data_IF_780160257523
#
_entry.id   IF_780160257523
#
_cell.length_a   1.000
_cell.length_b   1.000
_cell.length_c   1.000
_cell.angle_alpha   90.00
_cell.angle_beta   90.00
_cell.angle_gamma   90.00
#
_symmetry.space_group_name_H-M   'P 1'
#
loop_
_entity.id
_entity.type
_entity.pdbx_description
1 polymer ?
#
# COMPACT_ATOMS: atom_id res chain seq x y z
N UNK A 1 50.37 -8.72 20.96
CA UNK A 1 49.40 -8.67 21.70
C UNK A 1 48.72 -7.27 21.52
N UNK A 2 47.41 -7.86 20.54
CA UNK A 2 46.32 -6.93 19.53
C UNK A 2 44.92 -5.99 20.11
N UNK A 3 45.23 -5.20 20.31
CA UNK A 3 43.69 -4.32 20.40
C UNK A 3 44.17 -2.46 19.88
N UNK A 4 43.48 -2.72 18.31
CA UNK A 4 43.18 -1.36 17.93
C UNK A 4 42.09 -1.12 18.84
N UNK A 5 42.17 0.26 19.21
CA UNK A 5 41.03 1.07 19.77
C UNK A 5 39.93 1.30 19.29
N UNK A 6 38.95 0.88 19.55
CA UNK A 6 37.23 1.01 19.28
C UNK A 6 36.77 2.08 18.73
N UNK A 7 36.47 2.09 17.24
CA UNK A 7 35.69 3.19 16.83
C UNK A 7 34.53 2.95 17.58
N UNK A 8 33.77 3.78 18.56
CA UNK A 8 33.10 3.96 18.75
C UNK A 8 32.04 5.70 18.50
N UNK A 9 31.46 5.50 17.44
CA UNK A 9 30.12 6.10 17.56
C UNK A 9 29.46 6.18 16.59
N UNK A 10 27.99 5.46 16.16
CA UNK A 10 27.06 6.21 15.79
C UNK A 10 25.62 5.79 16.19
N UNK A 11 25.13 6.20 17.47
CA UNK A 11 23.96 5.49 17.61
C UNK A 11 23.13 5.82 16.30
N UNK A 12 22.48 5.21 15.34
CA UNK A 12 21.68 5.29 14.10
C UNK A 12 20.35 5.25 15.08
N UNK A 13 19.57 6.48 15.36
CA UNK A 13 18.58 6.81 15.75
C UNK A 13 17.51 5.74 15.09
N UNK A 14 16.39 5.07 15.08
CA UNK A 14 15.61 4.35 14.35
C UNK A 14 14.80 5.19 12.82
N UNK A 15 15.69 4.81 12.06
CA UNK A 15 15.19 5.96 10.83
C UNK A 15 13.58 4.79 11.20
N UNK A 16 12.33 6.38 11.27
CA UNK A 16 11.15 6.07 11.26
C UNK A 16 10.83 4.91 10.02
N UNK A 17 10.33 3.84 10.80
CA UNK A 17 10.47 2.41 9.78
C UNK A 17 9.52 2.46 8.72
N UNK A 18 10.12 3.20 7.56
CA UNK A 18 10.25 3.50 6.36
C UNK A 18 8.64 2.59 5.56
N UNK A 19 7.87 3.88 5.44
CA UNK A 19 6.18 2.95 4.93
C UNK A 19 6.25 2.24 3.71
N UNK A 20 6.13 0.96 3.80
CA UNK A 20 6.49 0.30 2.19
C UNK A 20 5.86 1.22 0.96
N UNK A 21 6.15 1.41 0.31
CA UNK A 21 5.40 2.12 -1.03
C UNK A 21 4.10 1.94 -0.85
N UNK A 22 3.34 0.38 -0.98
CA UNK A 22 2.15 -0.15 -0.84
C UNK A 22 1.76 0.62 0.16
N UNK A 23 2.06 0.57 1.08
CA UNK A 23 1.46 1.51 2.38
C UNK A 23 1.04 3.00 2.11
N UNK A 24 1.93 3.39 1.32
CA UNK A 24 2.55 4.73 1.00
C UNK A 24 0.86 5.05 -0.35
N UNK A 25 0.78 4.31 -0.79
CA UNK A 25 -0.24 3.83 -2.06
C UNK A 25 -1.62 3.94 -1.03
N UNK A 26 -1.78 2.81 -0.45
CA UNK A 26 -3.17 2.89 0.05
C UNK A 26 -3.62 3.92 1.46
N UNK A 27 -2.83 4.63 1.95
CA UNK A 27 -2.64 5.50 2.84
C UNK A 27 -3.12 7.25 2.19
N UNK A 28 -2.55 7.37 0.61
CA UNK A 28 -2.50 8.45 -0.08
C UNK A 28 -4.12 8.29 -0.80
N UNK A 29 -4.70 6.46 -1.41
CA UNK A 29 -6.13 6.88 -1.86
C UNK A 29 -7.28 7.08 -0.57
N UNK A 30 -7.05 6.71 1.00
CA UNK A 30 -7.32 7.06 2.06
C UNK A 30 -7.76 8.57 2.58
N UNK A 31 -6.42 9.26 1.91
CA UNK A 31 -5.84 10.90 2.47
C UNK A 31 -6.69 11.42 0.84
N UNK A 32 -7.30 10.90 -0.14
CA UNK A 32 -7.42 11.39 -1.58
C UNK A 32 -9.30 10.95 -1.49
N UNK A 33 -9.67 10.83 0.15
CA UNK A 33 -11.33 10.21 0.25
C UNK A 33 -11.61 9.21 -0.49
N UNK A 34 -10.72 8.57 -1.25
CA UNK A 34 -11.25 7.19 -1.95
C UNK A 34 -11.97 6.30 -1.00
N UNK A 35 -13.00 5.89 -1.26
CA UNK A 35 -13.71 4.88 -0.25
C UNK A 35 -13.78 3.44 -0.98
N UNK A 36 -13.74 2.89 -1.90
CA UNK A 36 -14.25 1.55 -2.97
C UNK A 36 -13.02 1.42 -3.68
N UNK A 37 -12.68 0.81 -3.58
CA UNK A 37 -11.37 0.04 -4.83
C UNK A 37 -11.99 -1.49 -5.59
N UNK A 38 -11.78 -1.45 -6.69
CA UNK A 38 -12.33 -2.74 -7.50
C UNK A 38 -11.00 -3.31 -8.07
N UNK A 39 -10.51 -4.53 -7.70
CA UNK A 39 -9.62 -5.41 -8.09
C UNK A 39 -9.59 -6.76 -8.26
N UNK A 40 -8.23 -7.05 -9.12
CA UNK A 40 -8.34 -8.69 -9.33
C UNK A 40 -6.91 -9.02 -8.62
N UNK A 41 -6.39 -10.23 -7.33
CA UNK A 41 -5.19 -9.91 -7.10
C UNK A 41 -4.48 -11.14 -7.82
N UNK A 42 -3.23 -11.04 -8.00
CA UNK A 42 -2.02 -11.63 -8.78
C UNK A 42 -0.89 -11.38 -7.83
N UNK A 43 0.35 -12.11 -7.58
CA UNK A 43 1.46 -12.62 -7.22
C UNK A 43 1.96 -11.37 -6.60
N UNK A 44 2.44 -10.20 -7.84
CA UNK A 44 3.03 -8.86 -8.15
C UNK A 44 2.54 -7.51 -7.14
N UNK A 45 0.99 -7.82 -7.30
CA UNK A 45 0.71 -6.50 -6.41
C UNK A 45 -0.11 -7.10 -5.22
N UNK A 46 0.67 -8.35 -4.89
CA UNK A 46 0.16 -8.77 -3.22
C UNK A 46 1.02 -7.49 -2.52
N UNK A 47 1.66 -7.09 -1.98
CA UNK A 47 2.12 -5.81 -1.21
C UNK A 47 1.18 -4.92 -1.15
N UNK A 48 0.23 -4.30 -1.88
CA UNK A 48 -0.67 -3.67 -1.66
C UNK A 48 -1.89 -4.01 -1.42
N UNK A 49 -2.51 -5.98 -1.53
CA UNK A 49 -3.56 -6.33 -1.23
C UNK A 49 -2.96 -6.65 0.30
N UNK A 50 -1.92 -6.72 0.99
CA UNK A 50 -1.93 -6.88 2.37
C UNK A 50 -1.79 -5.86 2.71
N UNK A 51 -1.46 -4.29 2.20
CA UNK A 51 -1.82 -3.35 3.13
C UNK A 51 -3.36 -3.04 3.25
N UNK A 52 -4.30 -3.08 1.64
CA UNK A 52 -5.49 -3.53 2.10
C UNK A 52 -6.44 -3.74 3.30
N UNK A 53 -5.61 -5.08 3.73
CA UNK A 53 -6.35 -5.67 4.75
C UNK A 53 -6.51 -4.61 6.12
N UNK A 54 -5.21 -3.79 6.15
CA UNK A 54 -5.96 -2.71 7.23
C UNK A 54 -6.07 -1.64 7.28
N UNK A 55 -6.89 -1.19 5.73
CA UNK A 55 -7.11 0.45 5.46
C UNK A 55 -8.76 0.54 6.33
N UNK A 56 -9.14 1.41 5.49
CA UNK A 56 -10.07 2.07 5.67
C UNK A 56 -11.28 1.69 4.41
N UNK A 57 -10.43 1.67 3.12
CA UNK A 57 -10.86 1.20 1.68
C UNK A 57 -11.27 -0.33 1.79
N UNK A 58 -12.81 -0.02 0.95
CA UNK A 58 -14.07 -1.35 0.64
C UNK A 58 -13.00 -1.68 -0.72
N UNK A 59 -12.62 -2.78 -0.48
CA UNK A 59 -12.52 -3.92 -2.06
C UNK A 59 -13.44 -4.83 -2.39
N UNK A 60 -13.79 -4.58 -3.52
CA UNK A 60 -14.75 -5.32 -4.56
C UNK A 60 -13.84 -6.33 -5.77
N UNK A 61 -13.81 -7.24 -5.12
CA UNK A 61 -12.91 -8.54 -5.70
C UNK A 61 -13.68 -8.96 -7.07
N UNK A 62 -13.14 -8.63 -8.14
CA UNK A 62 -13.73 -8.67 -9.27
C UNK A 62 -12.83 -10.63 -10.09
N UNK A 63 -13.42 -10.78 -11.10
CA UNK A 63 -13.18 -11.59 -11.98
C UNK A 63 -12.09 -11.97 -13.16
N UNK A 64 -12.23 -10.41 -13.38
CA UNK A 64 -11.01 -10.12 -14.57
C UNK A 64 -10.68 -8.37 -14.44
N UNK A 65 -9.59 -8.19 -14.80
CA UNK A 65 -9.31 -6.87 -14.40
C UNK A 65 -10.14 -6.10 -15.37
N UNK A 66 -10.17 -6.32 -16.60
CA UNK A 66 -11.17 -5.33 -17.33
C UNK A 66 -12.61 -5.19 -16.90
N UNK A 67 -13.43 -6.49 -16.01
CA UNK A 67 -14.35 -6.11 -15.30
C UNK A 67 -14.13 -5.20 -13.81
N UNK A 68 -13.09 -5.14 -13.73
CA UNK A 68 -13.01 -3.92 -12.30
C UNK A 68 -12.50 -3.05 -13.07
N UNK A 69 -12.02 -2.70 -14.21
CA UNK A 69 -12.05 -1.31 -14.64
C UNK A 69 -13.26 -1.00 -15.28
N UNK A 70 -13.70 -1.40 -16.14
CA UNK A 70 -15.07 -1.09 -16.06
C UNK A 70 -16.81 -0.90 -15.25
N UNK A 71 -15.96 -1.99 -13.90
CA UNK A 71 -16.76 -1.02 -12.70
C UNK A 71 -16.67 -0.39 -11.93
N UNK A 72 -15.30 0.31 -11.88
CA UNK A 72 -14.83 1.19 -11.51
C UNK A 72 -15.18 2.72 -12.16
N UNK A 73 -15.09 2.45 -13.32
CA UNK A 73 -15.80 3.81 -14.25
C UNK A 73 -16.82 4.12 -14.30
N UNK A 74 -17.59 2.44 -13.80
CA UNK A 74 -19.20 2.52 -13.84
C UNK A 74 -19.01 3.37 -12.31
N UNK A 75 -18.69 3.28 -11.50
CA UNK A 75 -19.12 2.94 -10.22
C UNK A 75 -18.85 4.80 -10.23
N UNK A 76 -17.68 5.78 -10.92
CA UNK A 76 -17.44 6.82 -10.63
C UNK A 76 -18.84 7.83 -11.58
N UNK A 77 -19.30 7.01 -12.66
CA UNK A 77 -20.03 7.92 -13.76
C UNK A 77 -21.57 8.18 -12.12
N UNK A 78 -22.01 7.50 -11.97
CA UNK A 78 -22.97 6.74 -11.26
C UNK A 78 -23.30 7.54 -9.47
N UNK A 79 -21.59 7.72 -9.19
CA UNK A 79 -21.70 8.26 -8.03
C UNK A 79 -21.19 9.73 -7.75
N UNK A 80 -20.99 10.23 -8.76
CA UNK A 80 -20.54 11.76 -9.34
C UNK A 80 -18.70 11.70 -8.87
#
# INVERSE_FOLDING_TARGET
>A
MNAVAAITANPEAPASAAQSGARLVVSTLEKLGVEVVFGYPGGAIMPIYDALAGSSLRHYLCRHEQGAAFAADSYARVSG
#
